data_IF_098963732617
#
_entry.id   IF_098963732617
#
_cell.length_a   1.000
_cell.length_b   1.000
_cell.length_c   1.000
_cell.angle_alpha   90.00
_cell.angle_beta   90.00
_cell.angle_gamma   90.00
#
_symmetry.space_group_name_H-M   'P 1'
#
loop_
_entity.id
_entity.type
_entity.pdbx_description
1 polymer ?
#
# COMPACT_ATOMS: atom_id res chain seq x y z
N UNK A 1 -5.10 13.26 25.01
CA UNK A 1 -5.06 12.34 25.49
C UNK A 1 -3.71 11.90 26.29
N UNK A 2 -3.74 12.14 27.76
CA UNK A 2 -2.89 12.26 28.44
C UNK A 2 -1.83 10.71 28.70
N UNK A 3 -1.68 10.15 27.98
CA UNK A 3 -1.13 8.33 26.97
C UNK A 3 0.36 8.47 27.68
N UNK A 4 1.23 9.24 28.04
CA UNK A 4 2.29 9.11 28.83
C UNK A 4 2.17 9.36 30.08
N UNK A 5 1.22 9.52 30.78
CA UNK A 5 0.85 9.79 32.34
C UNK A 5 1.72 8.32 33.03
N UNK A 6 2.94 8.87 34.01
CA UNK A 6 3.31 7.63 34.87
C UNK A 6 2.38 7.71 36.21
N UNK A 7 2.02 8.71 36.49
CA UNK A 7 1.83 8.37 38.09
C UNK A 7 0.72 9.59 38.10
N UNK A 8 -0.40 9.26 38.62
CA UNK A 8 -2.04 9.74 38.77
C UNK A 8 -2.26 9.58 40.65
N UNK A 9 -2.39 10.33 41.24
CA UNK A 9 -2.62 10.45 42.67
C UNK A 9 -4.18 11.05 43.13
N UNK A 10 -4.98 10.19 43.25
CA UNK A 10 -6.59 11.03 43.42
C UNK A 10 -6.73 10.21 45.38
N UNK A 11 -6.37 10.27 46.46
CA UNK A 11 -5.83 10.23 47.07
C UNK A 11 -7.17 10.97 48.16
N UNK A 12 -7.82 10.32 48.79
CA UNK A 12 -8.61 10.95 50.15
C UNK A 12 -9.58 11.73 49.01
N UNK A 13 -10.18 11.22 48.21
CA UNK A 13 -11.26 11.85 47.10
C UNK A 13 -12.64 11.30 47.94
N UNK A 14 -13.84 11.63 47.21
CA UNK A 14 -15.41 10.88 47.11
C UNK A 14 -15.26 9.91 46.07
N UNK A 15 -14.39 9.45 45.53
CA UNK A 15 -14.70 8.94 44.19
C UNK A 15 -15.48 7.41 44.26
N UNK A 16 -16.49 7.36 43.75
CA UNK A 16 -17.07 5.87 43.84
C UNK A 16 -17.15 4.63 43.24
N UNK A 17 -16.21 5.49 41.86
CA UNK A 17 -16.20 4.11 40.80
C UNK A 17 -15.08 5.01 40.03
N UNK A 18 -14.03 4.29 39.04
CA UNK A 18 -12.92 4.37 38.35
C UNK A 18 -13.75 4.59 36.42
N UNK A 19 -13.42 5.11 35.76
CA UNK A 19 -14.29 5.48 34.78
C UNK A 19 -12.96 4.20 33.88
N UNK A 20 -14.07 3.36 32.89
CA UNK A 20 -12.82 1.93 32.21
C UNK A 20 -12.21 2.54 31.59
N UNK A 21 -12.53 4.21 30.60
CA UNK A 21 -11.26 4.79 30.25
C UNK A 21 -9.91 5.41 30.90
N UNK A 22 -10.08 5.23 31.94
CA UNK A 22 -8.76 4.75 32.49
C UNK A 22 -7.46 4.00 32.10
N UNK A 23 -8.03 2.60 31.84
CA UNK A 23 -7.69 1.75 31.02
C UNK A 23 -6.36 1.92 29.81
N UNK A 24 -7.02 3.50 29.51
CA UNK A 24 -6.15 4.47 28.33
C UNK A 24 -4.69 4.53 28.39
N UNK A 25 -4.41 4.78 30.08
CA UNK A 25 -3.39 5.32 30.38
C UNK A 25 -2.47 3.82 30.62
N UNK A 26 -2.28 3.38 29.76
CA UNK A 26 -1.67 2.03 29.56
C UNK A 26 0.14 2.14 29.83
N UNK A 27 0.38 3.27 30.09
CA UNK A 27 1.68 3.49 30.67
C UNK A 27 2.03 3.77 31.69
N UNK A 28 0.95 4.03 33.06
CA UNK A 28 0.19 4.42 33.96
C UNK A 28 1.50 3.24 35.04
N UNK A 29 2.14 3.74 35.78
CA UNK A 29 2.68 3.10 36.78
C UNK A 29 2.05 3.19 38.23
N UNK A 30 1.23 3.76 38.65
CA UNK A 30 1.41 4.34 39.48
C UNK A 30 0.09 5.26 39.65
N UNK A 31 -1.18 4.39 40.63
CA UNK A 31 -1.97 5.12 40.78
C UNK A 31 -2.66 4.83 42.28
N UNK A 32 -2.31 6.05 42.91
CA UNK A 32 -3.30 6.62 44.27
C UNK A 32 -4.83 6.85 44.00
N UNK A 33 -5.19 5.75 44.38
CA UNK A 33 -6.79 5.71 44.89
C UNK A 33 -7.33 5.67 46.50
N UNK A 34 -6.12 5.45 47.63
CA UNK A 34 -6.68 4.88 48.48
C UNK A 34 -7.70 6.18 49.54
N UNK A 35 -8.20 6.25 50.41
CA UNK A 35 -9.13 6.75 50.88
C UNK A 35 -10.71 7.30 50.36
N UNK A 36 -10.49 6.69 49.19
CA UNK A 36 -11.78 7.02 48.56
C UNK A 36 -12.72 5.68 48.78
N UNK A 37 -14.49 5.91 48.91
CA UNK A 37 -15.20 5.01 48.55
C UNK A 37 -15.12 3.96 47.33
N UNK A 38 -14.39 3.91 46.85
CA UNK A 38 -14.34 3.26 45.49
C UNK A 38 -14.37 1.53 45.91
N UNK A 39 -15.13 0.97 45.11
CA UNK A 39 -15.63 -1.14 44.99
C UNK A 39 -14.16 -1.85 45.53
N UNK A 40 -14.42 -2.43 46.41
CA UNK A 40 -13.21 -3.13 46.88
C UNK A 40 -12.64 -4.30 45.70
N UNK A 41 -13.42 -4.45 45.41
CA UNK A 41 -12.89 -5.21 43.62
C UNK A 41 -11.70 -4.83 43.05
N UNK A 42 -11.73 -3.44 42.84
CA UNK A 42 -11.06 -2.91 42.34
C UNK A 42 -9.19 -2.38 43.23
N UNK A 43 -10.16 -1.89 44.26
CA UNK A 43 -9.07 -1.98 45.58
C UNK A 43 -8.12 -3.31 45.50
N UNK A 44 -8.66 -4.47 45.36
CA UNK A 44 -8.33 -5.82 45.66
C UNK A 44 -7.02 -5.82 44.38
N UNK A 45 -7.77 -5.24 43.50
CA UNK A 45 -6.55 -5.52 41.94
C UNK A 45 -5.28 -4.76 41.97
N UNK A 46 -5.36 -3.35 42.71
CA UNK A 46 -4.34 -2.83 43.15
C UNK A 46 -3.56 -3.33 43.92
N UNK A 47 -3.98 -3.67 45.00
CA UNK A 47 -3.17 -3.98 46.31
C UNK A 47 -2.57 -5.64 46.30
N UNK A 48 -2.87 -6.78 45.19
CA UNK A 48 -2.17 -7.93 44.92
C UNK A 48 -0.93 -7.66 43.47
N UNK A 49 -2.07 -7.37 42.56
CA UNK A 49 -1.93 -7.09 41.04
C UNK A 49 -0.77 -6.00 40.68
N UNK A 50 -1.22 -4.91 41.63
CA UNK A 50 -0.13 -3.31 41.16
C UNK A 50 -1.39 -2.86 40.27
N UNK A 51 -1.06 -1.39 39.87
CA UNK A 51 -1.51 -0.25 39.28
C UNK A 51 -1.47 -1.24 37.75
N UNK A 52 -0.49 -1.27 37.28
CA UNK A 52 -0.99 -2.29 35.71
C UNK A 52 -2.06 -2.93 35.05
N UNK A 53 -2.13 -4.32 36.42
CA UNK A 53 -2.93 -4.72 36.32
C UNK A 53 -4.41 -4.20 36.37
N UNK A 54 -4.52 -3.24 37.01
CA UNK A 54 -5.84 -2.56 36.99
C UNK A 54 -6.22 -1.87 35.93
N UNK A 55 -5.02 -1.07 35.66
CA UNK A 55 -5.53 -0.40 34.33
C UNK A 55 -5.43 -1.34 32.41
N UNK A 56 -4.77 -2.67 32.69
CA UNK A 56 -5.25 -3.62 31.95
C UNK A 56 -6.73 -4.38 32.42
N UNK A 57 -7.36 -4.29 33.19
CA UNK A 57 -8.81 -4.76 33.89
C UNK A 57 -9.94 -3.65 33.33
N UNK A 58 -9.16 -2.25 33.53
CA UNK A 58 -10.49 -1.27 33.13
C UNK A 58 -10.16 -0.86 31.13
N UNK A 59 -8.96 -1.27 30.85
CA UNK A 59 -9.16 -1.29 29.25
C UNK A 59 -9.91 -2.49 28.89
N UNK A 60 -9.79 -3.77 29.04
CA UNK A 60 -10.35 -4.76 28.57
C UNK A 60 -11.94 -4.67 28.96
N UNK A 61 -12.12 -4.39 30.38
CA UNK A 61 -13.63 -4.14 30.18
C UNK A 61 -14.29 -3.02 29.65
N UNK A 62 -13.56 -1.98 29.53
CA UNK A 62 -14.28 -0.60 28.67
C UNK A 62 -15.34 -1.23 27.73
N UNK A 63 -16.19 -0.77 27.66
CA UNK A 63 -17.47 -1.02 26.56
C UNK A 63 -17.24 -0.36 25.30
N UNK A 64 -17.27 -1.06 24.49
CA UNK A 64 -17.16 -0.99 23.10
C UNK A 64 -17.24 0.49 22.42
N UNK A 65 -16.80 0.75 21.74
CA UNK A 65 -17.58 2.44 21.47
C UNK A 65 -18.17 2.31 20.38
N UNK A 66 -19.36 3.39 20.23
CA UNK A 66 -20.21 3.09 18.61
C UNK A 66 -18.70 2.90 17.38
N UNK A 67 -19.47 2.24 16.39
CA UNK A 67 -18.02 2.17 15.29
C UNK A 67 -18.34 3.60 14.63
N UNK A 68 -17.01 4.24 13.97
CA UNK A 68 -16.93 5.00 12.98
C UNK A 68 -18.09 5.25 12.06
N UNK A 69 -18.29 6.12 11.61
CA UNK A 69 -18.95 6.47 10.68
C UNK A 69 -18.08 6.01 8.96
N UNK A 70 -18.60 5.43 8.23
CA UNK A 70 -18.09 5.14 7.31
C UNK A 70 -17.23 5.80 6.36
N UNK A 71 -15.83 5.53 5.80
CA UNK A 71 -15.23 6.32 5.05
C UNK A 71 -15.94 6.95 3.89
N UNK A 72 -15.68 8.07 3.25
CA UNK A 72 -16.47 8.57 2.15
C UNK A 72 -16.12 8.89 0.90
N UNK A 73 -16.02 8.30 -0.39
CA UNK A 73 -15.07 8.53 -1.82
C UNK A 73 -15.18 9.66 -1.99
N UNK A 74 -13.84 10.25 -2.12
CA UNK A 74 -13.85 11.40 -2.86
C UNK A 74 -13.91 11.14 -4.99
N UNK A 75 -14.31 11.99 -5.27
CA UNK A 75 -14.74 11.70 -6.57
C UNK A 75 -13.51 12.86 -7.39
N UNK A 76 -12.63 12.65 -7.74
CA UNK A 76 -11.88 13.35 -8.52
C UNK A 76 -11.93 13.99 -10.13
N UNK A 77 -12.86 13.58 -10.43
CA UNK A 77 -13.54 13.98 -11.88
C UNK A 77 -15.04 14.25 -11.62
N UNK A 78 -15.79 14.93 -12.88
CA UNK A 78 -16.97 15.95 -12.29
C UNK A 78 -18.29 14.65 -12.58
N UNK A 79 -18.61 15.23 -12.33
CA UNK A 79 -20.04 14.21 -13.00
C UNK A 79 -20.76 13.73 -14.49
N UNK A 80 -20.25 15.09 -14.97
CA UNK A 80 -20.75 15.14 -16.61
C UNK A 80 -19.40 13.86 -16.80
N UNK A 81 -18.55 13.80 -16.48
CA UNK A 81 -17.32 13.07 -17.17
C UNK A 81 -17.31 11.39 -16.68
N UNK A 82 -17.60 11.21 -15.28
CA UNK A 82 -18.07 10.09 -15.02
C UNK A 82 -19.68 9.43 -15.71
N UNK A 83 -20.54 10.03 -16.25
CA UNK A 83 -21.57 9.94 -16.71
C UNK A 83 -20.75 9.06 -17.97
N UNK A 84 -20.55 10.08 -18.44
CA UNK A 84 -19.87 9.60 -19.71
C UNK A 84 -18.35 7.96 -19.85
N UNK A 85 -18.14 8.20 -19.18
CA UNK A 85 -17.41 7.02 -18.99
C UNK A 85 -18.01 6.01 -18.58
N UNK A 86 -19.05 5.79 -18.09
CA UNK A 86 -19.74 4.75 -17.13
C UNK A 86 -20.76 4.47 -18.65
N UNK A 87 -21.13 5.60 -19.68
CA UNK A 87 -21.84 5.02 -20.86
C UNK A 87 -20.34 4.88 -22.37
N UNK A 88 -20.01 4.68 -22.18
CA UNK A 88 -18.74 4.44 -23.20
C UNK A 88 -18.03 2.99 -22.71
N UNK A 89 -17.60 1.86 -23.54
CA UNK A 89 -17.59 0.52 -23.25
C UNK A 89 -16.38 0.52 -23.37
N UNK A 90 -15.49 1.68 -24.21
CA UNK A 90 -13.98 1.59 -24.61
C UNK A 90 -13.68 1.70 -22.98
N UNK A 91 -14.47 2.35 -22.09
CA UNK A 91 -13.78 3.01 -20.86
C UNK A 91 -12.76 1.71 -20.13
N UNK A 92 -11.95 1.34 -19.88
CA UNK A 92 -10.85 0.42 -18.77
C UNK A 92 -10.59 1.44 -17.43
N UNK A 93 -11.59 0.86 -16.31
CA UNK A 93 -11.31 1.18 -15.15
C UNK A 93 -11.08 -0.06 -13.50
N UNK A 94 -10.13 0.35 -13.18
CA UNK A 94 -9.44 -0.94 -12.20
C UNK A 94 -9.59 0.36 -10.63
N UNK A 95 -10.00 -0.94 -9.38
CA UNK A 95 -9.32 -0.28 -8.36
C UNK A 95 -8.43 -1.16 -7.93
N UNK A 96 -7.40 -0.12 -6.94
CA UNK A 96 -5.90 -0.68 -6.14
C UNK A 96 -6.25 -0.39 -4.94
N UNK A 97 -6.14 -1.84 -3.94
CA UNK A 97 -6.48 -1.48 -2.16
C UNK A 97 -4.71 -1.44 -2.02
N UNK A 98 -4.28 -0.77 -1.11
CA UNK A 98 -3.17 -0.96 -0.17
C UNK A 98 -3.28 -1.13 1.13
N UNK A 99 -2.46 -1.76 1.84
CA UNK A 99 -2.69 -1.86 3.34
C UNK A 99 -1.76 -2.58 4.23
N UNK A 100 -1.25 -1.77 5.07
CA UNK A 100 -0.23 -2.75 5.63
C UNK A 100 -0.95 -3.36 7.40
N UNK A 101 -1.58 -4.46 7.63
CA UNK A 101 -2.43 -5.31 7.75
C UNK A 101 -1.75 -5.56 8.92
N UNK A 102 -0.16 -4.90 10.28
CA UNK A 102 0.03 -5.11 11.34
C UNK A 102 0.24 -6.42 11.84
N UNK A 103 1.12 -7.37 11.62
CA UNK A 103 1.64 -8.80 11.30
C UNK A 103 1.52 -9.32 13.21
N UNK A 104 1.71 -10.29 13.57
CA UNK A 104 0.81 -10.61 14.83
C UNK A 104 2.17 -10.48 15.93
N UNK A 105 3.33 -10.42 15.25
CA UNK A 105 4.59 -10.45 16.06
C UNK A 105 4.55 -8.77 16.47
N UNK A 106 4.10 -7.91 15.80
CA UNK A 106 4.34 -6.66 16.00
C UNK A 106 3.09 -6.45 16.54
N UNK A 107 2.08 -7.08 16.52
CA UNK A 107 1.23 -6.41 17.88
C UNK A 107 0.93 -7.03 18.86
N UNK A 108 1.63 -6.10 19.83
CA UNK A 108 2.06 -6.73 21.28
C UNK A 108 1.52 -5.29 22.28
N UNK A 109 1.14 -5.83 22.99
CA UNK A 109 0.65 -5.20 24.32
C UNK A 109 1.82 -3.88 25.18
N UNK A 110 3.44 -4.11 24.84
CA UNK A 110 4.32 -2.78 24.26
C UNK A 110 3.97 -1.98 24.14
N UNK A 111 3.52 -2.17 22.46
CA UNK A 111 3.62 -1.20 21.60
C UNK A 111 1.84 -0.31 21.71
N UNK A 112 1.13 -1.05 21.96
CA UNK A 112 -0.33 -1.11 21.91
C UNK A 112 -1.26 -1.12 23.02
N UNK A 113 -0.53 -0.81 24.15
CA UNK A 113 -1.05 -1.23 25.01
C UNK A 113 -2.47 0.03 25.84
N UNK A 114 -2.75 0.71 25.09
CA UNK A 114 -3.66 1.22 24.71
C UNK A 114 -4.86 0.38 24.16
N UNK A 115 -4.66 -0.66 23.69
CA UNK A 115 -5.55 -1.72 22.72
C UNK A 115 -5.95 -2.46 23.76
N UNK A 116 -7.34 -2.83 24.00
CA UNK A 116 -8.15 -4.22 24.96
C UNK A 116 -7.08 -5.45 24.14
N UNK A 117 -6.93 -6.13 24.96
CA UNK A 117 -6.03 -7.69 24.77
C UNK A 117 -6.73 -8.15 23.94
N UNK A 118 -8.74 -8.53 23.98
CA UNK A 118 -9.00 -9.27 22.74
C UNK A 118 -9.08 -8.25 21.61
N UNK A 119 -8.98 -6.90 21.52
CA UNK A 119 -9.08 -6.61 19.76
C UNK A 119 -7.51 -6.73 19.73
N UNK A 120 -6.11 -6.68 19.95
CA UNK A 120 -5.31 -7.24 19.73
C UNK A 120 -4.88 -8.14 19.23
N UNK A 121 -5.51 -9.41 19.48
CA UNK A 121 -5.62 -10.81 19.12
C UNK A 121 -5.70 -11.05 18.06
N UNK A 122 -4.92 -11.78 16.96
CA UNK A 122 -4.38 -12.14 15.73
C UNK A 122 -6.09 -12.68 15.64
N UNK A 123 -6.86 -13.45 16.18
CA UNK A 123 -8.21 -14.04 15.67
C UNK A 123 -9.22 -13.18 15.29
N UNK A 124 -8.97 -12.34 16.40
CA UNK A 124 -9.96 -11.32 15.93
C UNK A 124 -9.85 -10.14 14.57
N UNK A 125 -8.34 -9.39 14.68
CA UNK A 125 -7.75 -8.54 13.86
C UNK A 125 -8.26 -9.36 12.40
N UNK A 126 -7.75 -10.43 12.24
CA UNK A 126 -7.60 -11.22 10.47
C UNK A 126 -8.97 -11.22 10.03
N UNK A 127 -10.14 -11.44 11.45
CA UNK A 127 -11.47 -11.46 10.66
C UNK A 127 -11.86 -10.05 9.99
N UNK A 128 -11.34 -8.88 10.85
CA UNK A 128 -11.87 -7.65 10.40
C UNK A 128 -11.21 -7.42 9.23
N UNK A 129 -9.78 -7.18 9.11
CA UNK A 129 -8.94 -7.55 8.06
C UNK A 129 -9.55 -7.66 6.98
N UNK A 130 -9.99 -9.19 6.59
CA UNK A 130 -10.40 -9.93 5.77
C UNK A 130 -11.56 -9.14 5.11
N UNK A 131 -12.11 -8.66 6.09
CA UNK A 131 -13.98 -8.04 6.33
C UNK A 131 -13.71 -6.70 5.46
N UNK A 132 -12.56 -5.78 6.00
CA UNK A 132 -12.33 -4.47 4.88
C UNK A 132 -12.22 -4.67 3.60
N UNK A 133 -10.72 -5.74 3.31
CA UNK A 133 -10.16 -6.58 2.01
C UNK A 133 -11.73 -6.77 1.10
N UNK A 134 -12.36 -7.42 1.15
CA UNK A 134 -13.38 -8.13 0.62
C UNK A 134 -14.72 -6.77 0.60
N UNK A 135 -15.21 -6.06 1.51
CA UNK A 135 -16.17 -4.73 1.20
C UNK A 135 -15.43 -4.16 0.64
N UNK A 136 -14.15 -4.10 -0.28
CA UNK A 136 -13.89 -3.17 -1.01
C UNK A 136 -13.71 -3.37 -2.30
N UNK A 137 -13.80 -4.93 -2.34
CA UNK A 137 -13.69 -6.08 -3.55
C UNK A 137 -12.77 -5.41 -4.70
N UNK A 138 -11.37 -4.92 -4.22
CA UNK A 138 -10.78 -4.12 -5.39
C UNK A 138 -10.49 -5.20 -6.00
N UNK A 139 -10.30 -4.75 -7.46
CA UNK A 139 -9.25 -5.44 -8.44
C UNK A 139 -7.79 -6.27 -7.96
N UNK A 140 -7.03 -5.01 -7.84
CA UNK A 140 -5.55 -5.34 -7.02
C UNK A 140 -5.86 -5.19 -5.77
N UNK A 141 -4.90 -6.14 -5.09
CA UNK A 141 -5.18 -5.49 -3.15
C UNK A 141 -3.58 -5.90 -3.12
N UNK A 142 -2.76 -4.93 -2.54
CA UNK A 142 -1.43 -5.25 -2.03
C UNK A 142 -1.35 -4.87 -0.28
N UNK A 143 -0.95 -6.03 -0.06
CA UNK A 143 -0.66 -6.19 1.43
C UNK A 143 0.52 -5.99 2.07
N UNK A 144 1.00 -5.16 3.18
CA UNK A 144 2.33 -5.48 4.15
C UNK A 144 1.81 -6.25 5.27
N UNK A 145 3.31 -6.30 5.62
CA UNK A 145 3.13 -7.48 7.00
C UNK A 145 2.43 -8.71 6.90
N UNK A 146 2.61 -9.37 5.64
CA UNK A 146 1.63 -10.52 5.44
C UNK A 146 2.29 -11.61 6.44
N UNK A 147 2.36 -12.33 7.76
CA UNK A 147 2.88 -13.19 7.71
C UNK A 147 3.43 -14.97 6.51
N UNK A 148 3.91 -15.30 6.72
CA UNK A 148 4.07 -16.55 5.73
C UNK A 148 3.29 -17.64 5.90
N UNK A 149 2.88 -17.88 7.64
CA UNK A 149 1.84 -18.96 7.76
C UNK A 149 0.21 -18.49 7.64
N UNK A 150 0.11 -17.23 7.61
CA UNK A 150 -1.33 -16.34 7.24
C UNK A 150 -1.43 -16.24 5.95
N UNK A 151 -0.47 -15.87 5.26
CA UNK A 151 -0.87 -16.16 4.01
C UNK A 151 -1.23 -17.71 2.98
N UNK A 152 -0.58 -18.32 3.14
CA UNK A 152 -1.35 -20.22 2.92
C UNK A 152 -2.40 -20.50 3.78
N UNK A 153 -2.23 -20.34 4.97
CA UNK A 153 -3.09 -20.86 6.00
C UNK A 153 -4.77 -20.39 5.94
N UNK A 154 -4.53 -18.94 6.11
CA UNK A 154 -6.01 -17.87 5.76
C UNK A 154 -6.28 -16.94 4.67
N UNK A 155 -5.31 -16.37 4.11
CA UNK A 155 -5.27 -14.75 3.23
C UNK A 155 -5.81 -15.93 1.98
N UNK A 156 -4.87 -16.44 1.19
CA UNK A 156 -4.69 -17.30 0.38
C UNK A 156 -6.50 -17.87 -0.13
N UNK A 157 -6.63 -18.85 0.92
CA UNK A 157 -8.03 -19.94 1.07
C UNK A 157 -9.07 -18.60 1.13
N UNK A 158 -9.28 -17.43 2.03
CA UNK A 158 -10.56 -16.65 2.51
C UNK A 158 -10.20 -15.84 0.85
N UNK A 159 -9.77 -15.73 0.31
CA UNK A 159 -9.55 -14.73 -0.64
C UNK A 159 -9.87 -15.54 -2.24
N UNK A 160 -9.46 -16.55 -2.39
CA UNK A 160 -9.76 -17.09 -3.22
C UNK A 160 -11.51 -17.61 -3.52
N UNK A 161 -11.96 -17.91 -2.15
CA UNK A 161 -13.39 -18.03 -2.38
C UNK A 161 -13.99 -16.73 -2.77
N UNK A 162 -13.37 -15.25 -3.07
CA UNK A 162 -13.87 -14.16 -3.29
C UNK A 162 -13.34 -13.90 -4.73
N UNK A 163 -12.86 -14.84 -5.50
CA UNK A 163 -12.24 -14.79 -6.87
C UNK A 163 -10.85 -14.24 -7.36
N UNK A 164 -10.31 -14.14 -6.10
CA UNK A 164 -8.88 -13.74 -6.02
C UNK A 164 -7.74 -14.96 -6.12
N UNK A 165 -7.00 -14.60 -7.00
CA UNK A 165 -5.55 -15.43 -6.71
C UNK A 165 -4.20 -14.50 -6.35
N UNK A 166 -3.43 -15.01 -5.72
CA UNK A 166 -2.43 -14.36 -4.32
C UNK A 166 -0.96 -15.16 -5.36
N UNK A 167 -0.14 -13.29 -4.96
CA UNK A 167 1.52 -13.61 -5.42
C UNK A 167 2.00 -12.96 -3.93
N UNK A 168 2.80 -14.03 -3.09
CA UNK A 168 3.77 -13.30 -1.92
C UNK A 168 5.11 -13.77 -1.90
N UNK A 169 5.73 -12.90 -1.38
CA UNK A 169 7.36 -13.20 -0.69
C UNK A 169 7.37 -13.11 0.83
N UNK A 170 7.36 -13.65 1.61
CA UNK A 170 8.68 -13.26 3.14
C UNK A 170 9.52 -12.63 3.25
N UNK A 171 10.27 -11.38 3.72
CA UNK A 171 11.20 -10.86 3.88
C UNK A 171 12.32 -12.39 3.53
N UNK A 172 13.50 -11.02 3.35
CA UNK A 172 14.91 -12.18 3.09
C UNK A 172 15.40 -13.45 4.05
N UNK A 173 14.92 -12.25 5.59
CA UNK A 173 15.81 -13.15 6.77
C UNK A 173 15.04 -14.27 6.70
N UNK A 174 13.67 -14.82 6.22
CA UNK A 174 13.09 -16.51 5.87
C UNK A 174 14.51 -17.04 5.41
N UNK A 175 15.27 -17.37 4.70
CA UNK A 175 16.11 -18.10 4.40
C UNK A 175 16.94 -18.35 5.85
N UNK A 176 17.47 -17.75 6.62
CA UNK A 176 18.44 -17.83 7.95
C UNK A 176 17.75 -18.23 9.03
N UNK A 177 16.29 -18.57 9.16
CA UNK A 177 15.59 -18.88 10.35
C UNK A 177 15.27 -19.89 10.27
N UNK A 178 14.95 -20.88 11.87
CA UNK A 178 14.67 -22.08 11.80
C UNK A 178 13.37 -22.20 11.16
N UNK A 179 12.73 -23.47 10.95
CA UNK A 179 11.02 -23.86 9.96
C UNK A 179 9.65 -23.17 10.58
N UNK A 180 9.92 -23.13 11.82
CA UNK A 180 8.79 -22.81 13.19
C UNK A 180 9.03 -21.20 13.05
N UNK A 181 10.30 -20.36 13.14
CA UNK A 181 10.24 -19.06 13.23
C UNK A 181 10.05 -18.53 11.58
N UNK A 182 10.39 -19.32 10.88
CA UNK A 182 9.80 -19.00 8.88
C UNK A 182 9.10 -18.50 8.81
N UNK A 183 7.66 -19.33 9.48
CA UNK A 183 6.17 -19.41 9.76
C UNK A 183 5.55 -17.97 9.66
N UNK A 184 6.63 -17.69 10.88
CA UNK A 184 6.07 -15.96 11.47
C UNK A 184 7.21 -14.76 10.61
N UNK A 185 7.67 -15.24 9.84
CA UNK A 185 8.12 -13.91 9.13
C UNK A 185 7.02 -13.17 8.08
N UNK A 186 7.15 -12.13 8.59
CA UNK A 186 6.26 -11.64 7.45
C UNK A 186 6.68 -11.02 5.87
N UNK A 187 5.72 -10.47 5.02
CA UNK A 187 6.13 -10.45 3.71
C UNK A 187 4.97 -9.00 2.82
N UNK A 188 5.25 -9.28 1.88
CA UNK A 188 4.12 -8.55 1.11
C UNK A 188 3.37 -9.41 -0.17
N UNK A 189 2.26 -9.19 0.05
CA UNK A 189 1.37 -10.11 -1.15
C UNK A 189 0.87 -9.02 -1.80
N UNK A 190 0.35 -9.55 -3.19
CA UNK A 190 -0.25 -8.80 -3.87
C UNK A 190 -0.92 -10.06 -4.50
N UNK A 191 -2.68 -9.59 -4.02
CA UNK A 191 -4.15 -10.55 -4.41
C UNK A 191 -4.80 -9.43 -5.93
N UNK A 192 -5.35 -10.38 -6.57
CA UNK A 192 -6.00 -9.77 -8.05
C UNK A 192 -7.19 -10.25 -8.31
N UNK A 193 -7.65 -10.05 -8.95
CA UNK A 193 -9.04 -10.77 -9.42
C UNK A 193 -8.67 -11.61 -10.34
N UNK A 194 -9.18 -12.95 -10.27
CA UNK A 194 -8.92 -13.91 -11.41
C UNK A 194 -9.70 -14.08 -12.48
N UNK A 195 -10.95 -13.45 -12.55
CA UNK A 195 -11.69 -13.48 -13.37
C UNK A 195 -11.38 -12.01 -14.58
N UNK A 196 -10.80 -11.43 -13.98
CA UNK A 196 -10.34 -9.58 -14.56
C UNK A 196 -8.38 -10.06 -15.19
N UNK A 197 -8.09 -10.44 -14.54
CA UNK A 197 -6.63 -10.56 -15.03
C UNK A 197 -5.83 -11.86 -15.12
N UNK A 198 -5.06 -12.35 -15.85
CA UNK A 198 -4.15 -13.67 -15.87
C UNK A 198 -2.79 -12.82 -15.06
N UNK A 199 -1.89 -13.63 -14.27
CA UNK A 199 -0.53 -13.62 -14.19
C UNK A 199 0.20 -14.19 -15.15
N UNK A 200 0.79 -12.84 -15.75
CA UNK A 200 1.93 -13.65 -16.40
C UNK A 200 2.96 -13.95 -15.98
N UNK A 201 3.99 -13.23 -15.20
CA UNK A 201 5.15 -13.15 -14.42
C UNK A 201 5.18 -12.77 -13.11
N UNK A 202 5.76 -13.05 -12.17
CA UNK A 202 5.83 -12.55 -10.97
C UNK A 202 7.34 -12.17 -10.46
N UNK A 203 8.19 -11.10 -9.97
CA UNK A 203 9.57 -10.85 -9.69
C UNK A 203 8.94 -10.68 -8.26
N UNK A 204 10.71 -10.89 -7.75
CA UNK A 204 10.62 -10.74 -6.22
C UNK A 204 12.32 -9.55 -6.23
N UNK A 205 12.27 -8.07 -5.37
CA UNK A 205 12.94 -7.71 -5.82
C UNK A 205 13.47 -7.60 -4.01
N UNK A 206 14.81 -8.01 -4.01
CA UNK A 206 15.88 -8.30 -2.40
C UNK A 206 16.20 -7.24 -2.64
N UNK A 207 16.53 -6.20 -1.83
CA UNK A 207 16.97 -4.82 -2.12
C UNK A 207 18.89 -4.89 -1.72
N UNK A 208 18.60 -5.53 -0.73
CA UNK A 208 20.60 -6.22 -0.46
C UNK A 208 20.93 -6.61 -1.61
N UNK A 209 20.53 -7.70 -2.18
CA UNK A 209 20.80 -8.19 -3.69
C UNK A 209 21.18 -7.78 -4.64
N UNK A 210 20.06 -6.73 -4.86
CA UNK A 210 20.54 -6.14 -5.59
C UNK A 210 21.30 -4.78 -5.61
N UNK A 211 21.56 -4.26 -4.59
CA UNK A 211 22.33 -3.65 -3.88
C UNK A 211 23.84 -4.11 -4.19
N UNK A 212 23.99 -5.89 -3.48
CA UNK A 212 25.07 -6.47 -3.97
C UNK A 212 25.48 -6.52 -5.25
N UNK A 213 24.66 -6.37 -5.96
CA UNK A 213 24.88 -6.71 -7.82
C UNK A 213 25.76 -5.21 -8.27
N UNK A 214 25.41 -4.33 -7.68
CA UNK A 214 26.01 -2.62 -8.05
C UNK A 214 27.58 -2.70 -7.83
N UNK A 215 28.23 -2.38 -9.37
CA UNK A 215 29.91 -2.37 -8.79
C UNK A 215 30.37 -0.98 -7.73
N UNK A 216 29.33 0.05 -7.85
CA UNK A 216 29.67 1.37 -7.47
C UNK A 216 29.55 0.99 -6.10
N UNK A 217 28.56 0.01 -5.64
CA UNK A 217 27.85 0.41 -4.51
C UNK A 217 28.92 -0.95 -3.33
N UNK A 218 29.68 -1.65 -3.82
CA UNK A 218 30.22 -2.63 -3.23
C UNK A 218 32.04 -1.87 -2.38
N UNK A 219 31.88 -0.77 -2.76
CA UNK A 219 33.26 0.37 -2.58
C UNK A 219 32.66 1.06 -1.21
N UNK A 220 31.94 1.40 -0.89
CA UNK A 220 31.17 2.46 -0.08
C UNK A 220 30.93 1.62 1.90
N UNK A 221 31.46 2.08 2.62
CA UNK A 221 31.12 1.45 3.73
C UNK A 221 29.70 1.84 4.30
N UNK A 222 29.04 3.43 4.22
CA UNK A 222 27.66 3.09 4.15
C UNK A 222 26.56 1.94 3.61
N UNK A 223 26.73 1.64 2.48
CA UNK A 223 26.38 0.57 1.68
C UNK A 223 26.05 -0.73 2.62
N UNK A 224 27.36 -1.06 3.04
CA UNK A 224 27.96 -2.35 3.66
C UNK A 224 27.03 -1.99 5.05
N UNK A 225 27.25 -0.86 5.91
CA UNK A 225 26.94 -1.30 6.91
C UNK A 225 25.47 -0.53 7.37
N UNK A 226 25.20 0.19 6.85
CA UNK A 226 23.37 0.75 6.53
C UNK A 226 22.85 0.09 5.63
N UNK A 227 22.73 -0.22 4.31
CA UNK A 227 21.66 -0.94 3.34
C UNK A 227 21.83 -2.66 3.61
N UNK A 228 23.03 -3.22 3.24
CA UNK A 228 23.00 -4.63 3.05
C UNK A 228 22.29 -5.04 3.98
N UNK A 229 22.39 -4.64 5.39
CA UNK A 229 22.02 -5.42 6.59
C UNK A 229 20.63 -5.56 6.89
N UNK A 230 19.70 -4.88 5.44
CA UNK A 230 18.56 -5.05 5.66
C UNK A 230 17.54 -5.80 4.68
N UNK A 231 16.76 -6.23 5.19
CA UNK A 231 15.96 -7.32 4.27
C UNK A 231 14.85 -7.19 4.27
N UNK A 232 14.34 -6.05 3.52
CA UNK A 232 13.13 -5.45 2.81
C UNK A 232 13.26 -5.55 1.41
N UNK A 233 11.73 -5.92 1.35
CA UNK A 233 11.64 -6.33 -0.30
C UNK A 233 10.58 -5.63 -0.88
N UNK A 234 10.49 -6.01 -2.25
CA UNK A 234 9.30 -5.66 -3.06
C UNK A 234 8.62 -7.18 -4.00
N UNK A 235 7.71 -6.82 -4.43
CA UNK A 235 7.00 -8.03 -4.90
C UNK A 235 6.21 -7.27 -5.99
N UNK A 236 6.69 -7.81 -7.20
CA UNK A 236 6.12 -7.31 -8.87
C UNK A 236 5.63 -8.41 -9.29
N UNK A 237 4.04 -8.18 -9.81
CA UNK A 237 3.10 -8.62 -10.76
C UNK A 237 2.74 -8.20 -11.99
N UNK A 238 3.60 -8.79 -13.31
CA UNK A 238 2.95 -8.96 -14.40
C UNK A 238 2.19 -9.61 -15.14
N UNK A 239 0.78 -8.55 -15.14
CA UNK A 239 -0.84 -8.91 -15.42
C UNK A 239 -1.35 -8.42 -16.63
N UNK A 240 -1.80 -8.86 -17.25
CA UNK A 240 -2.86 -8.89 -18.58
C UNK A 240 -4.49 -8.93 -18.03
N UNK A 241 -5.31 -7.88 -18.72
CA UNK A 241 -6.38 -7.99 -18.67
C UNK A 241 -6.79 -9.16 -19.92
N UNK A 242 -7.62 -9.42 -19.06
CA UNK A 242 -8.52 -10.75 -19.87
C UNK A 242 -9.45 -10.17 -21.12
N UNK A 243 -9.72 -9.47 -20.83
CA UNK A 243 -10.91 -8.26 -21.89
C UNK A 243 -10.54 -7.38 -22.93
N UNK A 244 -9.26 -6.81 -22.22
CA UNK A 244 -8.57 -5.65 -23.59
C UNK A 244 -7.50 -6.41 -23.79
N UNK A 245 -6.65 -7.02 -23.11
CA UNK A 245 -5.14 -7.25 -23.36
C UNK A 245 -4.37 -6.18 -22.61
N UNK A 246 -4.56 -5.76 -22.17
CA UNK A 246 -3.79 -4.04 -21.47
C UNK A 246 -3.12 -5.10 -20.75
N UNK A 247 -1.75 -4.43 -20.45
CA UNK A 247 -0.52 -5.12 -19.59
C UNK A 247 -0.87 -4.07 -18.19
N UNK A 248 -0.44 -4.48 -17.30
CA UNK A 248 -0.36 -4.03 -16.04
C UNK A 248 0.55 -4.57 -15.09
N UNK A 249 1.63 -3.73 -14.52
CA UNK A 249 2.74 -3.56 -13.57
C UNK A 249 2.24 -3.21 -11.75
N UNK A 250 2.07 -4.23 -11.21
CA UNK A 250 2.08 -3.76 -9.56
C UNK A 250 2.44 -3.98 -9.02
N UNK A 251 3.73 -3.44 -8.59
CA UNK A 251 4.86 -3.74 -7.33
C UNK A 251 3.92 -2.84 -6.26
N UNK A 252 4.38 -4.15 -5.06
CA UNK A 252 3.84 -3.33 -3.96
C UNK A 252 4.92 -3.96 -2.96
N UNK A 253 5.50 -3.19 -2.00
CA UNK A 253 6.82 -2.88 -1.22
C UNK A 253 6.80 -2.42 0.33
N UNK A 254 7.15 -3.01 1.45
CA UNK A 254 7.76 -2.21 2.52
C UNK A 254 8.79 -1.91 3.01
N UNK A 255 9.13 -0.45 3.37
CA UNK A 255 10.22 0.14 2.64
C UNK A 255 10.41 -0.11 4.82
N UNK A 256 12.31 0.31 5.24
CA UNK A 256 12.58 0.24 6.00
C UNK A 256 12.10 1.19 7.15
N UNK A 257 11.83 1.23 8.60
CA UNK A 257 11.11 1.69 9.23
C UNK A 257 11.33 2.69 10.26
N UNK A 258 13.10 2.77 10.49
CA UNK A 258 13.69 3.33 11.43
C UNK A 258 13.54 4.97 10.71
N UNK A 259 13.18 6.25 11.36
CA UNK A 259 13.31 7.16 11.16
C UNK A 259 14.68 7.93 11.26
N UNK A 260 15.62 7.65 11.47
CA UNK A 260 17.17 7.58 11.58
C UNK A 260 17.96 7.21 10.30
N UNK A 261 17.03 6.65 8.80
CA UNK A 261 17.57 5.84 8.17
C UNK A 261 16.59 6.56 6.59
N UNK A 262 16.55 7.51 7.01
CA UNK A 262 16.17 8.16 5.65
C UNK A 262 16.82 8.04 4.49
N UNK A 263 17.83 7.69 4.60
CA UNK A 263 19.29 7.88 3.64
C UNK A 263 18.62 5.93 2.87
N UNK A 264 18.96 5.04 4.01
CA UNK A 264 18.43 3.64 3.51
C UNK A 264 17.08 3.36 3.03
N UNK A 265 16.00 4.30 3.07
CA UNK A 265 14.63 4.51 2.43
C UNK A 265 15.13 5.07 0.92
N UNK A 266 15.55 6.16 0.99
CA UNK A 266 16.00 6.56 -0.76
C UNK A 266 16.86 5.51 -1.50
N UNK A 267 17.43 5.05 -1.05
CA UNK A 267 18.33 4.24 -1.67
C UNK A 267 17.43 2.64 -2.04
N UNK A 268 16.57 2.51 -1.14
CA UNK A 268 15.80 1.56 -1.13
C UNK A 268 14.99 1.72 -2.35
N UNK A 269 14.29 3.34 -2.30
CA UNK A 269 13.28 3.28 -3.01
C UNK A 269 13.54 3.41 -5.08
N UNK A 270 15.15 3.91 -4.91
CA UNK A 270 15.75 3.63 -5.97
C UNK A 270 16.03 2.85 -6.68
N UNK A 271 16.74 1.86 -5.86
CA UNK A 271 16.56 0.32 -6.62
C UNK A 271 15.42 -0.28 -6.67
N UNK A 272 14.20 0.23 -6.16
CA UNK A 272 12.77 -0.31 -6.51
C UNK A 272 12.36 -0.05 -7.58
N UNK A 273 12.33 1.49 -8.44
CA UNK A 273 12.33 2.17 -9.33
C UNK A 273 13.36 1.49 -10.46
N UNK A 274 13.98 1.43 -10.10
CA UNK A 274 15.25 1.25 -11.45
C UNK A 274 15.03 -0.60 -11.43
N UNK A 275 14.51 -1.28 -10.69
CA UNK A 275 14.10 -2.88 -11.35
C UNK A 275 13.08 -2.72 -12.04
N UNK A 276 11.67 -1.96 -11.10
CA UNK A 276 10.71 -1.88 -12.09
C UNK A 276 10.91 -0.91 -13.25
N UNK A 277 11.72 -0.61 -13.34
CA UNK A 277 11.76 0.11 -15.17
C UNK A 277 12.37 -1.13 -16.22
N UNK A 278 13.80 -1.63 -15.66
CA UNK A 278 14.23 -2.98 -16.36
C UNK A 278 13.30 -3.80 -16.64
N UNK A 279 11.91 -4.32 -15.41
CA UNK A 279 10.96 -4.97 -15.46
C UNK A 279 10.14 -4.53 -17.02
N UNK A 280 9.73 -3.67 -16.64
CA UNK A 280 9.10 -2.72 -17.46
C UNK A 280 9.13 -3.09 -18.78
N UNK A 281 10.22 -2.85 -19.08
CA UNK A 281 11.10 -2.79 -20.29
C UNK A 281 11.19 -4.04 -21.21
N UNK A 282 11.45 -5.23 -20.38
CA UNK A 282 11.54 -6.64 -20.65
C UNK A 282 9.78 -6.81 -21.10
N UNK A 283 9.19 -6.55 -20.06
CA UNK A 283 7.78 -6.78 -20.06
C UNK A 283 6.89 -6.39 -21.62
N UNK A 284 7.73 -4.95 -22.22
CA UNK A 284 6.78 -4.44 -22.98
C UNK A 284 7.13 -5.83 -24.42
N UNK A 285 8.58 -6.47 -24.60
CA UNK A 285 8.89 -7.18 -25.66
C UNK A 285 8.16 -8.28 -25.63
N UNK A 286 7.44 -8.56 -25.06
CA UNK A 286 6.50 -9.80 -25.12
C UNK A 286 5.01 -9.60 -26.29
N UNK A 287 5.42 -11.00 -27.02
CA UNK A 287 3.79 -10.57 -27.96
C UNK A 287 2.86 -10.79 -27.12
N UNK A 288 2.02 -9.89 -27.81
CA UNK A 288 0.40 -9.35 -27.58
C UNK A 288 -0.21 -11.41 -27.27
N UNK A 289 -1.04 -11.68 -26.19
CA UNK A 289 -1.43 -13.05 -26.30
C UNK A 289 -2.76 -12.41 -26.93
N UNK A 290 -3.35 -13.24 -27.61
CA UNK A 290 -4.07 -13.34 -28.71
C UNK A 290 -5.42 -13.53 -27.55
N UNK A 291 -6.52 -13.41 -27.44
CA UNK A 291 -7.45 -13.99 -27.15
C UNK A 291 -7.67 -15.18 -27.15
N UNK A 292 -8.04 -16.47 -26.47
CA UNK A 292 -8.07 -18.06 -27.17
C UNK A 292 -9.16 -17.92 -28.03
N UNK A 293 -8.89 -18.06 -29.47
CA UNK A 293 -9.75 -18.39 -30.15
C UNK A 293 -10.75 -19.43 -29.67
N UNK A 294 -12.56 -19.40 -29.61
CA UNK A 294 -13.54 -19.99 -28.84
C UNK A 294 -12.79 -21.72 -29.72
N UNK A 295 -12.41 -22.39 -29.15
CA UNK A 295 -12.84 -24.04 -29.48
C UNK A 295 -14.20 -24.68 -30.04
N UNK A 296 -14.93 -24.34 -31.20
CA UNK A 296 -15.66 -24.61 -31.82
C UNK A 296 -15.87 -24.28 -32.99
N UNK A 297 -15.67 -25.16 -34.14
CA UNK A 297 -15.97 -26.72 -34.50
C UNK A 297 -15.64 -27.60 -35.53
N UNK A 298 -15.13 -28.73 -35.26
CA UNK A 298 -14.87 -29.46 -36.46
C UNK A 298 -16.61 -29.64 -36.66
N UNK A 299 -17.08 -29.33 -37.50
CA UNK A 299 -18.17 -29.93 -38.34
C UNK A 299 -19.57 -29.29 -38.18
N UNK A 300 -20.29 -28.99 -40.07
CA UNK A 300 -20.96 -28.73 -39.98
C UNK A 300 -21.60 -27.03 -40.68
N UNK A 301 -21.79 -27.03 -41.59
CA UNK A 301 -22.00 -25.60 -42.95
C UNK A 301 -23.51 -25.10 -42.38
N UNK A 302 -23.49 -23.90 -41.08
CA UNK A 302 -24.68 -23.45 -41.31
C UNK A 302 -24.31 -22.22 -40.83
N UNK A 303 -25.13 -21.51 -41.91
CA UNK A 303 -24.90 -19.45 -42.35
C UNK A 303 -24.84 -19.12 -40.95
N UNK A 304 -23.77 -17.92 -40.44
CA UNK A 304 -23.89 -17.45 -39.27
C UNK A 304 -24.88 -16.61 -39.20
N UNK A 305 -25.84 -16.50 -37.97
CA UNK A 305 -27.23 -15.27 -38.12
C UNK A 305 -26.21 -14.70 -37.19
N UNK A 306 -26.30 -12.99 -37.44
CA UNK A 306 -25.29 -11.95 -36.71
C UNK A 306 -26.11 -11.78 -35.51
N UNK A 307 -25.13 -11.83 -34.65
CA UNK A 307 -25.34 -11.59 -33.12
C UNK A 307 -24.86 -12.56 -31.76
N UNK A 308 -23.80 -12.52 -32.24
CA UNK A 308 -22.66 -12.81 -30.83
C UNK A 308 -21.07 -12.97 -30.75
N UNK A 309 -20.79 -11.71 -30.61
CA UNK A 309 -19.72 -11.73 -30.64
C UNK A 309 -19.32 -10.17 -29.74
N UNK A 310 -19.00 -10.49 -27.96
CA UNK A 310 -18.57 -9.82 -27.35
C UNK A 310 -16.97 -9.76 -26.51
N UNK A 311 -16.11 -9.99 -27.46
CA UNK A 311 -14.70 -9.87 -27.92
C UNK A 311 -14.54 -8.15 -28.12
N UNK A 312 -14.11 -7.90 -27.41
CA UNK A 312 -13.70 -6.23 -27.77
C UNK A 312 -13.02 -5.95 -28.99
N UNK A 313 -13.89 -5.04 -29.44
CA UNK A 313 -13.64 -4.99 -30.80
C UNK A 313 -12.36 -4.19 -30.96
N UNK A 314 -11.36 -3.95 -30.06
CA UNK A 314 -9.66 -2.98 -30.35
C UNK A 314 -9.13 -4.58 -29.95
N UNK A 315 -7.99 -4.70 -31.09
CA UNK A 315 -6.77 -5.27 -30.91
C UNK A 315 -5.76 -4.97 -29.75
N UNK A 316 -5.71 -6.34 -29.41
CA UNK A 316 -4.52 -5.83 -28.17
C UNK A 316 -3.55 -4.76 -27.97
N UNK A 317 -3.62 -3.67 -27.33
CA UNK A 317 -2.58 -2.75 -27.28
C UNK A 317 -0.65 -3.89 -26.63
N UNK A 318 -0.01 -3.20 -28.05
CA UNK A 318 1.24 -3.19 -28.38
C UNK A 318 2.22 -2.04 -27.48
N UNK A 319 3.29 -2.47 -27.21
CA UNK A 319 4.60 -1.36 -26.39
C UNK A 319 5.97 -1.37 -26.82
N UNK A 320 6.02 -0.09 -27.67
CA UNK A 320 7.59 0.52 -28.17
C UNK A 320 8.21 -0.05 -26.71
N UNK A 321 7.56 0.73 -25.67
CA UNK A 321 8.82 0.55 -24.44
C UNK A 321 7.93 0.60 -22.90
N UNK A 322 8.67 0.29 -22.14
CA UNK A 322 8.35 0.08 -20.57
C UNK A 322 7.35 1.18 -20.01
N UNK A 323 7.24 2.10 -20.32
CA UNK A 323 6.98 3.58 -19.74
C UNK A 323 5.60 3.79 -20.13
N UNK A 324 5.00 3.10 -21.22
CA UNK A 324 4.06 2.50 -21.92
C UNK A 324 3.06 1.94 -21.61
N UNK A 325 3.46 0.94 -20.41
CA UNK A 325 2.54 -0.15 -19.43
C UNK A 325 2.00 0.67 -18.45
N UNK A 326 1.38 0.69 -18.12
CA UNK A 326 0.06 0.62 -16.72
C UNK A 326 1.07 0.59 -15.83
N UNK A 327 1.58 1.23 -15.11
CA UNK A 327 2.55 0.97 -13.62
C UNK A 327 1.61 1.32 -12.48
N UNK A 328 1.58 0.40 -11.46
CA UNK A 328 1.05 0.94 -9.79
C UNK A 328 2.31 0.52 -9.11
N UNK A 329 2.83 1.45 -8.30
CA UNK A 329 3.54 1.09 -6.89
C UNK A 329 3.07 1.43 -5.62
N UNK A 330 2.61 0.31 -4.65
CA UNK A 330 2.00 0.53 -3.58
C UNK A 330 2.96 0.17 -2.65
N UNK A 331 2.86 0.32 -1.33
CA UNK A 331 3.55 -0.17 0.09
C UNK A 331 3.12 0.80 1.38
N UNK A 332 3.78 0.28 2.10
CA UNK A 332 3.89 1.84 3.10
C UNK A 332 6.10 1.73 2.79
N UNK A 333 6.00 2.65 2.76
CA UNK A 333 6.99 3.83 2.27
C UNK A 333 7.63 4.45 3.71
N UNK A 334 7.40 4.10 4.64
CA UNK A 334 7.76 4.45 6.22
C UNK A 334 8.24 6.37 6.37
N UNK A 335 7.95 7.02 4.90
CA UNK A 335 8.23 8.18 4.40
C UNK A 335 7.18 9.33 4.40
N UNK A 336 7.19 10.18 4.93
CA UNK A 336 6.35 11.33 4.81
C UNK A 336 6.10 12.30 3.35
N UNK A 337 5.61 12.71 3.54
CA UNK A 337 5.10 13.75 1.78
C UNK A 337 6.26 14.78 2.21
N UNK A 338 7.03 15.04 2.97
CA UNK A 338 8.04 16.03 2.82
C UNK A 338 9.09 15.07 2.88
N UNK A 339 9.73 13.82 2.91
CA UNK A 339 10.79 13.12 2.68
C UNK A 339 11.33 13.31 1.20
N UNK A 340 12.50 13.03 0.93
CA UNK A 340 13.06 12.62 -0.57
C UNK A 340 12.66 11.78 -0.88
N UNK A 341 12.15 10.58 -0.44
CA UNK A 341 11.54 9.66 -0.96
C UNK A 341 10.70 9.71 -1.94
N UNK A 342 9.23 10.93 -1.24
CA UNK A 342 8.64 11.06 -1.57
C UNK A 342 8.55 12.17 -3.03
N UNK A 343 9.86 13.12 -2.47
CA UNK A 343 10.28 13.91 -4.33
C UNK A 343 10.67 13.05 -4.89
N UNK A 344 11.49 11.94 -5.03
CA UNK A 344 11.91 11.70 -5.77
C UNK A 344 11.02 10.58 -6.55
N UNK A 345 10.12 9.90 -5.71
CA UNK A 345 9.11 9.10 -6.46
C UNK A 345 8.31 10.30 -7.60
N UNK A 346 7.63 11.82 -6.50
CA UNK A 346 6.61 12.60 -7.51
C UNK A 346 7.29 13.63 -8.38
N UNK A 347 8.52 13.87 -8.42
CA UNK A 347 9.36 14.85 -9.58
C UNK A 347 10.09 13.82 -10.77
N UNK A 348 10.49 12.54 -10.08
CA UNK A 348 11.69 11.63 -11.05
C UNK A 348 12.96 12.00 -10.46
N UNK A 349 13.04 13.04 -9.86
CA UNK A 349 14.85 13.15 -9.30
C UNK A 349 15.40 13.67 -8.29
N UNK A 350 16.30 13.59 -7.56
CA UNK A 350 16.89 14.30 -6.74
C UNK A 350 18.48 14.56 -6.92
N UNK A 351 18.65 15.88 -5.98
CA UNK A 351 20.76 16.18 -6.00
C UNK A 351 20.91 15.31 -5.48
N UNK A 352 22.72 14.94 -5.93
CA UNK A 352 23.73 14.08 -5.11
C UNK A 352 23.27 14.69 -3.38
N UNK A 353 23.47 16.07 -3.13
CA UNK A 353 23.59 16.47 -1.41
C UNK A 353 22.18 16.43 -1.15
N UNK A 354 21.47 15.42 -1.29
CA UNK A 354 19.97 15.89 -1.01
C UNK A 354 19.85 15.43 0.69
N UNK A 355 19.76 16.39 1.17
CA UNK A 355 19.45 16.69 2.93
C UNK A 355 19.41 14.66 3.59
N UNK A 356 18.33 14.03 2.89
CA UNK A 356 18.23 12.66 3.09
C UNK A 356 19.20 11.87 3.23
N UNK A 357 20.60 12.41 2.11
CA UNK A 357 21.35 11.49 2.19
C UNK A 357 22.43 11.87 3.57
N UNK A 358 22.32 12.48 3.91
CA UNK A 358 22.72 12.82 5.30
C UNK A 358 24.33 13.36 4.96
N UNK A 359 25.11 12.28 5.30
CA UNK A 359 26.37 12.56 5.35
C UNK A 359 27.20 10.50 5.06
N UNK A 360 26.19 10.79 3.89
CA UNK A 360 26.22 8.63 3.81
C UNK A 360 26.56 9.27 2.42
N UNK A 361 27.49 8.00 1.75
CA UNK A 361 27.90 7.80 0.14
C UNK A 361 27.26 6.88 0.06
N UNK A 362 26.60 6.89 -1.24
CA UNK A 362 26.11 5.68 -2.28
C UNK A 362 26.15 5.40 -3.57
N UNK A 363 27.73 5.64 -3.50
CA UNK A 363 28.29 5.67 -5.14
C UNK A 363 27.35 6.97 -6.14
N UNK A 364 26.94 6.12 -7.07
CA UNK A 364 26.17 6.87 -8.01
C UNK A 364 25.16 7.84 -7.50
N UNK A 365 24.71 7.12 -6.67
CA UNK A 365 23.73 8.26 -6.03
C UNK A 365 23.94 9.55 -5.44
N UNK A 366 24.24 9.57 -4.83
CA UNK A 366 25.27 10.87 -4.02
C UNK A 366 26.83 11.37 -4.78
N UNK A 367 26.85 10.83 -5.95
CA UNK A 367 28.01 11.96 -6.67
C UNK A 367 27.11 12.66 -7.69
N UNK A 368 26.04 11.61 -8.50
CA UNK A 368 25.08 12.54 -9.92
C UNK A 368 23.54 12.39 -9.60
N UNK A 369 23.42 12.03 -8.07
CA UNK A 369 21.69 11.97 -7.88
C UNK A 369 21.24 10.86 -8.32
N UNK A 370 20.17 10.99 -8.14
CA UNK A 370 18.94 9.84 -8.29
C UNK A 370 17.90 10.66 -9.49
N UNK A 371 17.67 9.92 -10.37
CA UNK A 371 16.72 9.64 -11.57
C UNK A 371 15.99 8.35 -12.27
N UNK A 372 14.63 8.81 -12.19
CA UNK A 372 13.61 8.15 -13.08
C UNK A 372 12.80 8.34 -14.01
N UNK A 373 12.11 7.51 -15.14
CA UNK A 373 11.60 8.26 -15.84
C UNK A 373 9.66 7.68 -16.17
N UNK A 374 9.53 7.00 -14.78
CA UNK A 374 8.21 5.99 -14.83
C UNK A 374 7.26 7.35 -14.72
N UNK A 375 7.51 8.92 -14.15
CA UNK A 375 6.38 10.29 -14.21
C UNK A 375 5.12 9.43 -13.26
N UNK A 376 5.72 9.33 -12.28
CA UNK A 376 4.68 8.63 -11.08
C UNK A 376 4.14 9.63 -10.89
N UNK A 377 2.67 9.62 -10.45
CA UNK A 377 2.38 10.46 -9.00
C UNK A 377 1.38 9.41 -8.10
N UNK A 378 1.70 10.49 -6.70
CA UNK A 378 0.50 9.75 -5.71
C UNK A 378 -0.59 10.03 -6.15
N UNK A 379 -1.69 9.05 -5.57
CA UNK A 379 -3.11 8.76 -6.28
C UNK A 379 -4.07 10.13 -5.24
N UNK A 380 -3.31 10.36 -4.09
CA UNK A 380 -4.11 11.05 -3.09
C UNK A 380 -3.21 12.47 -3.16
N UNK A 381 -2.22 13.02 -3.86
CA UNK A 381 -1.93 14.08 -4.48
C UNK A 381 -2.84 15.41 -4.96
N UNK A 382 -3.64 14.79 -5.68
CA UNK A 382 -4.41 16.34 -5.51
C UNK A 382 -5.81 16.88 -4.48
N UNK A 383 -5.37 15.96 -3.41
CA UNK A 383 -6.17 16.16 -2.07
C UNK A 383 -4.91 16.60 -1.44
N UNK A 384 -3.86 16.85 -1.35
CA UNK A 384 -2.95 17.36 -0.53
C UNK A 384 -2.45 16.22 0.37
N UNK A 385 -2.28 15.01 0.39
CA UNK A 385 -2.31 13.53 0.94
C UNK A 385 -3.38 13.39 2.15
N UNK A 386 -3.41 12.39 2.03
CA UNK A 386 -4.45 12.29 3.18
C UNK A 386 -3.75 12.50 4.82
N UNK A 387 -4.35 13.12 5.49
CA UNK A 387 -3.85 13.55 7.11
C UNK A 387 -2.78 12.43 7.29
N UNK A 388 -3.32 11.15 7.77
CA UNK A 388 -2.47 10.55 8.55
C UNK A 388 -2.95 8.88 7.55
N UNK A 389 -2.26 8.00 7.60
CA UNK A 389 -1.99 6.76 6.92
C UNK A 389 -1.85 5.51 8.35
N UNK A 390 -0.85 6.27 9.10
CA UNK A 390 -0.30 5.22 10.50
C UNK A 390 -1.11 6.00 11.50
N UNK A 391 -1.66 5.35 12.49
CA UNK A 391 -2.04 6.25 13.63
C UNK A 391 -2.18 5.63 15.03
N UNK A 392 -0.30 6.19 15.80
CA UNK A 392 -0.62 5.61 17.13
C UNK A 392 -0.19 7.02 17.69
N UNK A 393 0.17 6.96 19.02
CA UNK A 393 0.54 8.02 20.30
C UNK A 393 1.67 8.41 19.77
N UNK A 394 2.71 7.83 19.20
CA UNK A 394 4.42 8.64 19.09
C UNK A 394 4.25 9.10 17.94
N UNK A 395 3.05 8.61 16.65
CA UNK A 395 3.74 9.32 15.18
C UNK A 395 2.07 9.36 14.78
N UNK A 396 1.90 10.00 14.12
CA UNK A 396 0.49 10.12 12.98
C UNK A 396 1.22 10.83 11.69
N UNK A 397 0.64 10.28 10.57
CA UNK A 397 0.92 11.10 9.31
C UNK A 397 1.03 9.98 8.24
N UNK A 398 0.58 10.19 7.04
CA UNK A 398 1.33 9.75 5.74
C UNK A 398 1.77 9.03 5.70
N UNK A 399 2.30 7.74 5.42
CA UNK A 399 3.92 6.65 5.20
C UNK A 399 2.98 5.67 4.12
N UNK A 400 1.67 5.48 3.77
CA UNK A 400 1.34 4.26 2.65
C UNK A 400 1.08 5.57 1.69
N UNK A 401 1.21 4.83 0.47
CA UNK A 401 1.02 5.54 -0.92
C UNK A 401 0.62 4.62 -2.21
N UNK A 402 -0.27 4.80 -2.76
CA UNK A 402 -0.60 4.55 -3.98
C UNK A 402 -0.11 5.48 -5.17
N UNK A 403 1.31 5.03 -5.83
CA UNK A 403 1.92 5.54 -7.13
C UNK A 403 1.31 5.04 -8.53
N UNK A 404 1.08 5.88 -9.55
CA UNK A 404 0.60 5.54 -10.50
C UNK A 404 1.32 6.12 -11.75
N UNK A 405 1.41 5.60 -12.77
CA UNK A 405 1.98 6.21 -14.11
C UNK A 405 1.32 7.69 -14.57
N UNK A 406 1.61 8.52 -14.43
CA UNK A 406 0.81 9.38 -15.16
C UNK A 406 0.64 9.64 -16.43
N UNK A 407 1.40 8.94 -17.23
CA UNK A 407 1.54 8.70 -18.56
C UNK A 407 -0.24 8.42 -19.01
N UNK A 408 -0.23 6.78 -18.44
CA UNK A 408 -1.06 6.07 -18.97
C UNK A 408 -2.36 5.67 -17.79
N UNK A 409 -2.05 6.62 -16.53
CA UNK A 409 -3.58 6.32 -16.18
C UNK A 409 -3.67 7.59 -15.55
N UNK A 410 -5.44 7.57 -15.11
CA UNK A 410 -5.94 8.68 -14.63
C UNK A 410 -6.28 8.42 -13.32
N UNK A 411 -6.66 9.00 -12.00
CA UNK A 411 -7.49 8.73 -11.07
C UNK A 411 -8.74 9.32 -11.10
N UNK A 412 -10.11 8.37 -10.85
CA UNK A 412 -10.88 8.52 -11.02
C UNK A 412 -11.72 9.03 -9.23
N UNK A 413 -11.25 8.11 -8.79
CA UNK A 413 -11.91 8.37 -7.31
C UNK A 413 -10.90 7.97 -6.29
N UNK A 414 -10.47 8.18 -4.81
CA UNK A 414 -9.92 7.51 -3.51
C UNK A 414 -10.64 7.24 -2.38
N UNK A 415 -10.38 6.48 -1.52
CA UNK A 415 -11.56 6.39 -0.25
C UNK A 415 -11.01 7.72 0.87
N UNK A 416 -11.84 8.50 0.93
CA UNK A 416 -11.67 9.47 2.13
C UNK A 416 -10.54 9.13 3.40
N UNK A 417 -10.63 10.65 4.43
CA UNK A 417 -10.19 10.02 5.63
C UNK A 417 -11.14 9.80 6.49
N UNK A 418 -10.84 9.21 7.87
CA UNK A 418 -11.46 8.53 8.97
C UNK A 418 -12.20 9.80 9.56
N UNK A 419 -13.51 10.14 10.04
CA UNK A 419 -14.33 11.19 10.89
C UNK A 419 -13.00 11.14 11.71
N UNK A 420 -13.16 12.95 11.98
CA UNK A 420 -12.21 13.31 12.78
C UNK A 420 -12.90 13.43 13.95
N UNK A 421 -13.79 14.03 14.15
CA UNK A 421 -14.97 13.66 15.23
C UNK A 421 -14.42 12.24 16.62
N UNK A 422 -14.65 11.23 15.09
CA UNK A 422 -13.59 9.47 15.93
C UNK A 422 -12.41 9.78 16.41
N UNK A 423 -11.51 10.48 15.57
CA UNK A 423 -9.73 10.43 15.77
C UNK A 423 -9.88 11.48 17.14
N UNK A 424 -10.59 12.02 17.51
CA UNK A 424 -10.76 12.66 18.77
C UNK A 424 -10.90 12.05 20.11
N UNK A 425 -11.62 11.03 20.08
CA UNK A 425 -11.85 10.53 21.13
C UNK A 425 -11.02 8.87 20.95
N UNK A 426 -10.15 8.17 20.15
CA UNK A 426 -9.17 7.63 20.54
C UNK A 426 -8.25 7.93 20.51
N UNK A 427 -7.36 7.01 21.21
CA UNK A 427 -5.90 6.91 21.41
C UNK A 427 -4.79 7.04 20.56
N UNK A 428 -5.45 5.71 19.75
CA UNK A 428 -4.49 5.29 18.59
C UNK A 428 -5.66 4.24 17.51
N UNK A 429 -4.62 3.41 16.49
CA UNK A 429 -4.99 1.89 16.22
C UNK A 429 -3.97 1.38 16.59
N UNK A 430 -3.92 -0.67 16.84
CA UNK A 430 -5.00 -1.04 16.17
C UNK A 430 -5.95 -0.38 17.39
N UNK A 431 -7.68 -0.58 17.42
CA UNK A 431 -8.42 -0.71 18.29
C UNK A 431 -9.58 -1.41 17.96
N UNK A 432 -10.73 -1.74 19.23
CA UNK A 432 -11.83 -2.37 18.49
C UNK A 432 -12.76 -2.34 16.90
N UNK A 433 -12.60 -1.31 16.05
CA UNK A 433 -12.83 -1.14 15.15
C UNK A 433 -12.03 -1.30 13.84
N UNK A 434 -10.30 -0.96 13.97
CA UNK A 434 -9.65 -0.81 13.13
C UNK A 434 -8.51 -1.83 13.43
N UNK A 435 -8.51 -2.98 12.70
CA UNK A 435 -7.58 -4.01 13.17
C UNK A 435 -5.86 -4.07 12.81
N UNK A 436 -5.59 -2.84 12.33
CA UNK A 436 -4.33 -2.54 11.97
C UNK A 436 -3.80 -0.81 12.83
N UNK A 437 -2.75 -0.57 12.54
CA UNK A 437 -2.26 0.59 13.05
C UNK A 437 -1.89 1.37 11.76
N UNK A 438 -2.45 1.17 10.84
CA UNK A 438 -2.38 1.81 9.39
C UNK A 438 -3.60 1.78 8.94
N UNK A 439 -4.35 2.34 7.91
CA UNK A 439 -5.27 2.53 7.24
C UNK A 439 -5.42 1.81 5.66
N UNK A 440 -7.07 1.33 5.26
CA UNK A 440 -6.29 0.70 4.07
C UNK A 440 -6.36 1.71 3.76
N UNK A 441 -5.90 2.11 2.22
CA UNK A 441 -5.90 3.25 1.03
C UNK A 441 -6.42 2.56 -0.17
N UNK A 442 -7.47 3.39 -0.77
CA UNK A 442 -8.41 2.35 -1.86
C UNK A 442 -8.43 3.45 -3.02
N UNK A 443 -7.56 3.45 -4.13
CA UNK A 443 -7.77 4.30 -5.41
C UNK A 443 -8.59 3.60 -6.91
N UNK A 444 -9.71 4.28 -7.33
CA UNK A 444 -9.92 3.74 -8.70
C UNK A 444 -9.44 4.61 -9.76
N UNK A 445 -9.29 3.96 -10.74
CA UNK A 445 -7.71 4.40 -12.04
C UNK A 445 -8.88 4.04 -13.12
N UNK A 446 -8.73 4.82 -14.30
CA UNK A 446 -9.06 4.54 -15.56
C UNK A 446 -7.50 4.30 -16.22
N UNK A 447 -7.54 3.56 -17.36
CA UNK A 447 -6.28 3.44 -18.30
C UNK A 447 -6.45 4.37 -19.54
N UNK A 448 -5.28 5.04 -19.74
CA UNK A 448 -5.66 6.26 -20.36
C UNK A 448 -5.39 5.63 -21.98
N UNK A 449 -6.29 5.48 -23.28
CA UNK A 449 -5.81 5.07 -24.23
C UNK A 449 -4.48 5.60 -24.87
N UNK A 450 -3.76 5.24 -25.40
CA UNK A 450 -2.13 5.36 -26.09
C UNK A 450 -2.30 6.85 -26.59
N UNK A 451 -1.44 7.57 -26.50
CA UNK A 451 -1.69 8.92 -27.54
C UNK A 451 -1.15 8.70 -28.74
N UNK A 452 -2.26 8.98 -30.02
CA UNK A 452 -2.14 8.78 -31.20
C UNK A 452 -0.92 9.78 -31.45
N UNK A 453 0.13 9.21 -32.22
CA UNK A 453 1.13 10.66 -32.89
C UNK A 453 0.44 11.50 -33.22
N UNK A 454 0.73 12.82 -33.10
CA UNK A 454 0.12 13.50 -34.26
C UNK A 454 0.19 13.76 -35.22
N UNK A 455 -1.65 13.93 -35.79
CA UNK A 455 -1.10 13.79 -37.07
C UNK A 455 -0.26 14.69 -37.43
N UNK A 456 0.35 14.58 -38.64
CA UNK A 456 1.40 15.23 -39.22
C UNK A 456 1.19 16.55 -39.86
N UNK A 457 1.05 17.89 -40.05
CA UNK A 457 0.56 18.74 -40.63
C UNK A 457 0.90 18.44 -41.89
N UNK A 458 -0.36 18.72 -42.95
CA UNK A 458 -0.09 18.27 -44.47
C UNK A 458 1.28 19.29 -44.92
N UNK A 459 2.04 19.04 -45.83
CA UNK A 459 3.48 20.20 -45.99
C UNK A 459 2.50 21.27 -46.64
N UNK A 460 3.28 22.59 -46.33
CA UNK A 460 2.75 23.73 -46.84
C UNK A 460 2.45 23.96 -48.19
N UNK A 461 1.51 23.68 -48.89
CA UNK A 461 1.22 24.26 -50.04
C UNK A 461 1.55 25.65 -50.34
N UNK A 462 3.03 25.46 -51.25
CA UNK A 462 3.41 26.39 -51.94
C UNK A 462 2.99 26.92 -52.74
N UNK A 463 2.10 27.80 -53.37
CA UNK A 463 1.63 28.64 -54.89
C UNK A 463 3.01 27.96 -55.83
N UNK A 464 2.67 27.49 -56.93
CA UNK A 464 3.35 27.19 -58.36
C UNK A 464 3.81 28.80 -58.53
N UNK A 465 4.88 28.87 -58.97
CA UNK A 465 5.09 30.39 -59.18
C UNK A 465 5.43 30.05 -60.94
N UNK A 466 4.19 30.93 -61.32
CA UNK A 466 4.16 31.40 -62.82
C UNK A 466 5.46 32.02 -63.15
N UNK A 467 6.01 31.01 -64.23
CA UNK A 467 7.20 31.90 -64.82
C UNK A 467 6.26 32.09 -65.77
N UNK A 468 6.60 33.62 -65.79
CA UNK A 468 5.72 34.52 -66.94
C UNK A 468 7.49 34.59 -67.84
N UNK A 469 7.83 34.02 -69.19
CA UNK A 469 8.25 34.13 -70.02
C UNK A 469 8.07 35.95 -70.50
N UNK A 470 9.47 36.85 -70.76
CA UNK A 470 9.82 37.78 -71.42
C UNK A 470 10.78 37.43 -72.18
#
# INVERSE_FOLDING_TARGET
MLTSLKELYLFDNQLTTLPPQLGTLHQLQTLGIEGNPIEQSLKMIVQKDGTPALVSFLRDSCPIPGPPPDRQWKHLVGQAEREAMASDPSTETFSVLCYNILCERCATERLYGYTPSWALQWDYRKELILKEIVNHNSDFVCLQEVDNAQYEEYFQKALAGHGYEGVYWPKSRFKMMSESERRLVDGCAIFYKSSKYTLVEKHLIEFSAVAMQRQDFKKTDDMFNRVLGKDHIAVVALLESKETGTRFIIANTHLHWDPQFCDVKLVQVALLVEEVEKIAHNFARYPPRLPPASSSAVGSAHTPTAGENNASSRPPPVYTDGYKIPIIVCGDFNSVPESGVYEFLSTGSIPPDHEDFLSHVYGKYTSEGLRHRLGLKSAYASLGELPLTNYVPSFKGAIDYIWYSSANLSVNSVLGEVDPGYLEKVVGFPNAHFPSDHLCIVSEFRVRPPREPPQARPPPVFPESSRAHT
#
